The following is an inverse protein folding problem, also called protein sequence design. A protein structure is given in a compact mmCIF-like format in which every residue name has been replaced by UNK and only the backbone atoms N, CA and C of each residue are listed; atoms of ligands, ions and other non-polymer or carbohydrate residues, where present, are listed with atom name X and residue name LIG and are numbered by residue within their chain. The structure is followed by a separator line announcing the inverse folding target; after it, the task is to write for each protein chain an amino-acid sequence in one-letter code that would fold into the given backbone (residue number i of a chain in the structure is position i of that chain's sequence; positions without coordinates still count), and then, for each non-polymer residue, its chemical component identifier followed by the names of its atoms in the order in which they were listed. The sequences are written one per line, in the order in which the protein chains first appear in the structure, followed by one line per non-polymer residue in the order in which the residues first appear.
data_IF_570337814641
#
_entry.id   IF_570337814641
#
_cell.length_a   1.000
_cell.length_b   1.000
_cell.length_c   1.000
_cell.angle_alpha   90.00
_cell.angle_beta   90.00
_cell.angle_gamma   90.00
#
_symmetry.space_group_name_H-M   'P 1'
#
loop_
_entity.id
_entity.type
_entity.pdbx_description
1 polymer ?
#
# COMPACT_ATOMS: atom_id res chain seq x y z
N UNK A 1 -1.75 4.98 -20.39
CA UNK A 1 -2.17 6.12 -20.20
C UNK A 1 -2.84 6.82 -19.37
N UNK A 2 -4.61 6.40 -19.70
CA UNK A 2 -6.08 6.48 -19.36
C UNK A 2 -5.30 6.64 -18.09
N UNK A 3 -4.97 5.67 -17.06
CA UNK A 3 -4.85 4.89 -15.17
C UNK A 3 -3.59 6.17 -14.77
N UNK A 4 -3.04 6.80 -15.51
CA UNK A 4 -1.58 7.25 -14.94
C UNK A 4 -2.43 8.73 -14.87
N UNK A 5 -3.28 8.89 -15.83
CA UNK A 5 -3.59 10.15 -15.79
C UNK A 5 -5.11 10.60 -14.94
N UNK A 6 -6.07 9.85 -14.77
CA UNK A 6 -6.84 9.78 -13.57
C UNK A 6 -6.42 9.64 -12.48
N UNK A 7 -5.01 8.81 -11.73
CA UNK A 7 -4.42 9.45 -10.14
C UNK A 7 -4.23 10.49 -10.44
N UNK A 8 -3.68 10.94 -11.74
CA UNK A 8 -2.92 12.48 -11.50
C UNK A 8 -4.07 13.54 -10.96
N UNK A 9 -5.15 13.46 -11.64
CA UNK A 9 -6.14 14.49 -11.83
C UNK A 9 -6.94 14.17 -10.83
N UNK A 10 -6.98 12.73 -9.75
CA UNK A 10 -7.85 12.79 -9.10
C UNK A 10 -6.52 13.22 -7.50
N UNK A 11 -5.71 13.15 -7.40
CA UNK A 11 -5.04 13.25 -6.73
C UNK A 11 -4.94 14.98 -6.16
N UNK A 12 -4.38 16.03 -7.45
CA UNK A 12 -4.80 17.06 -7.49
C UNK A 12 -5.86 17.14 -7.51
N UNK A 13 -6.80 16.88 -7.28
CA UNK A 13 -8.16 17.52 -6.88
C UNK A 13 -8.68 17.41 -5.55
N UNK A 14 -8.08 16.26 -5.12
CA UNK A 14 -8.32 15.86 -3.53
C UNK A 14 -7.42 16.99 -2.81
N UNK A 15 -5.84 17.24 -3.15
CA UNK A 15 -4.97 18.15 -2.99
C UNK A 15 -5.71 19.66 -3.10
N UNK A 16 -6.38 19.91 -3.99
CA UNK A 16 -6.96 21.15 -4.21
C UNK A 16 -8.17 21.05 -2.87
N UNK A 17 -9.01 20.37 -2.78
CA UNK A 17 -10.21 20.16 -1.48
C UNK A 17 -9.79 20.27 -0.46
N UNK A 18 -8.62 19.75 -0.05
CA UNK A 18 -7.77 19.79 1.57
C UNK A 18 -7.43 21.39 1.26
N UNK A 19 -6.50 21.74 0.32
CA UNK A 19 -6.34 23.47 0.47
C UNK A 19 -7.23 24.37 1.00
N UNK A 20 -8.80 24.03 -0.04
CA UNK A 20 -9.94 24.72 0.39
C UNK A 20 -10.01 24.36 1.72
N UNK A 21 -10.26 23.10 2.21
CA UNK A 21 -10.86 22.91 3.91
C UNK A 21 -9.94 23.71 5.04
N UNK A 22 -8.78 23.75 4.27
CA UNK A 22 -7.69 24.24 5.37
C UNK A 22 -7.39 25.63 5.58
N UNK A 23 -7.61 26.37 4.76
CA UNK A 23 -8.22 27.33 3.87
C UNK A 23 -9.13 28.86 4.94
N UNK A 24 -10.39 27.62 5.47
CA UNK A 24 -11.11 28.28 6.28
C UNK A 24 -10.78 28.76 7.54
N UNK A 25 -11.41 30.14 7.79
CA UNK A 25 -11.10 30.50 9.10
C UNK A 25 -11.91 30.08 9.85
N UNK A 26 -11.57 30.12 11.29
CA UNK A 26 -12.21 30.25 12.88
C UNK A 26 -11.38 29.82 13.82
N UNK A 27 -11.95 29.29 14.75
CA UNK A 27 -10.87 29.21 15.87
C UNK A 27 -11.81 27.63 16.78
N UNK A 28 -12.75 27.37 16.28
CA UNK A 28 -13.53 26.27 16.88
C UNK A 28 -12.92 24.89 16.48
N UNK A 29 -12.93 23.89 18.20
CA UNK A 29 -12.06 22.62 17.56
C UNK A 29 -12.60 21.66 16.33
N UNK A 30 -13.99 21.87 16.06
CA UNK A 30 -14.40 21.25 15.03
C UNK A 30 -13.96 21.48 13.51
N UNK A 31 -13.57 22.58 13.55
CA UNK A 31 -13.05 23.29 11.95
C UNK A 31 -11.16 22.64 12.23
N UNK A 32 -10.91 22.82 13.53
CA UNK A 32 -9.54 22.36 13.63
C UNK A 32 -9.19 21.23 13.69
N UNK A 33 -10.17 20.26 13.81
CA UNK A 33 -10.04 18.88 13.46
C UNK A 33 -10.43 18.22 12.50
N UNK A 34 -10.98 19.01 11.71
CA UNK A 34 -11.61 19.30 9.82
C UNK A 34 -10.40 19.17 9.12
N UNK A 35 -9.41 20.41 9.64
CA UNK A 35 -8.40 21.00 9.06
C UNK A 35 -7.20 19.80 9.34
N UNK A 36 -6.94 19.53 10.44
CA UNK A 36 -6.00 18.30 10.83
C UNK A 36 -6.31 17.22 9.62
N UNK A 37 -7.59 16.55 9.62
CA UNK A 37 -8.03 15.32 8.56
C UNK A 37 -7.49 15.80 7.19
N UNK A 38 -7.52 16.99 7.01
CA UNK A 38 -7.72 17.61 5.40
C UNK A 38 -5.98 18.02 4.87
N UNK A 39 -5.15 17.90 6.20
CA UNK A 39 -3.52 18.23 6.14
C UNK A 39 -2.99 16.74 5.86
N UNK A 40 -3.80 15.81 6.70
CA UNK A 40 -3.45 14.19 6.98
C UNK A 40 -3.11 14.02 5.83
N UNK A 41 -4.55 14.16 5.00
CA UNK A 41 -5.54 13.82 3.36
C UNK A 41 -4.37 13.94 2.53
N UNK A 42 -3.78 15.69 2.36
CA UNK A 42 -3.13 15.91 1.87
C UNK A 42 -1.97 15.53 2.00
N UNK A 43 -1.33 15.14 2.93
CA UNK A 43 0.50 14.45 3.30
C UNK A 43 0.25 12.95 2.45
N UNK A 44 -0.46 12.20 2.55
CA UNK A 44 -1.10 10.75 2.05
C UNK A 44 -0.97 11.05 0.25
N UNK A 45 -1.40 12.51 0.00
CA UNK A 45 -1.49 12.44 -1.68
C UNK A 45 -0.54 12.66 -2.59
N UNK A 46 0.56 13.69 -1.43
CA UNK A 46 1.65 13.76 -1.83
C UNK A 46 3.11 12.97 -1.95
N UNK A 47 2.39 12.09 -0.35
CA UNK A 47 3.46 10.69 -0.58
C UNK A 47 3.24 9.56 -1.86
N UNK A 48 1.79 9.72 -2.01
CA UNK A 48 1.46 9.24 -3.70
C UNK A 48 2.13 9.44 -4.73
N UNK A 49 2.42 10.87 -5.03
CA UNK A 49 2.80 11.32 -6.12
C UNK A 49 4.35 11.05 -5.92
N UNK A 50 5.16 11.36 -4.86
CA UNK A 50 6.27 11.18 -5.03
C UNK A 50 6.77 9.83 -4.87
N UNK A 51 5.94 8.83 -4.63
CA UNK A 51 6.32 7.38 -4.75
C UNK A 51 6.23 7.09 -6.12
N UNK A 52 5.57 7.69 -7.24
CA UNK A 52 5.22 7.06 -8.38
C UNK A 52 5.55 7.87 -9.43
N UNK A 53 5.76 9.18 -9.20
CA UNK A 53 6.14 10.15 -10.30
C UNK A 53 7.68 10.10 -10.31
N UNK A 54 8.36 9.59 -9.08
CA UNK A 54 10.31 10.00 -8.78
C UNK A 54 10.26 8.70 -8.49
N UNK A 55 11.95 8.60 -8.58
CA UNK A 55 12.60 7.84 -8.11
C UNK A 55 13.12 8.28 -6.41
N UNK A 56 13.04 7.33 -5.40
CA UNK A 56 12.80 7.63 -3.78
C UNK A 56 13.99 8.59 -3.51
N UNK A 57 13.54 9.10 -2.02
CA UNK A 57 14.57 9.67 -1.62
C UNK A 57 15.82 9.98 -1.29
N UNK A 58 16.56 8.43 -1.09
CA UNK A 58 17.43 7.87 -0.85
C UNK A 58 18.43 7.71 -2.08
N UNK A 59 17.34 7.71 -3.32
CA UNK A 59 18.70 6.91 -4.37
C UNK A 59 18.80 8.71 -5.07
N UNK A 60 17.68 9.91 -4.74
CA UNK A 60 18.08 11.24 -5.48
C UNK A 60 16.75 12.08 -4.90
N UNK A 61 17.37 12.64 -3.57
CA UNK A 61 15.89 13.26 -2.84
C UNK A 61 16.04 15.30 -3.89
N UNK A 62 17.12 15.17 -4.57
CA UNK A 62 17.66 16.28 -5.26
C UNK A 62 16.69 16.55 -6.67
N UNK A 63 16.39 15.59 -7.01
CA UNK A 63 15.61 15.03 -8.41
C UNK A 63 14.37 16.05 -9.00
N UNK A 64 14.02 16.62 -9.79
CA UNK A 64 12.47 17.23 -9.67
C UNK A 64 11.41 16.41 -10.19
N UNK A 65 10.42 15.99 -9.33
CA UNK A 65 8.93 15.47 -8.88
C UNK A 65 7.84 16.16 -9.83
N UNK A 66 7.08 16.44 -8.72
CA UNK A 66 5.89 16.93 -8.86
C UNK A 66 5.50 18.55 -8.25
N UNK A 67 4.60 19.22 -8.91
CA UNK A 67 4.36 20.68 -8.52
C UNK A 67 3.68 20.28 -6.99
N UNK A 68 4.11 21.40 -6.00
CA UNK A 68 2.97 21.42 -4.56
C UNK A 68 2.05 22.75 -4.95
N UNK A 69 1.00 22.43 -4.35
CA UNK A 69 -0.18 23.46 -4.27
C UNK A 69 -0.45 23.15 -2.99
N UNK A 70 -0.31 24.45 -1.94
CA UNK A 70 -0.81 24.78 -0.78
C UNK A 70 -1.62 26.08 -0.05
N UNK A 71 -2.51 26.24 -1.82
CA UNK A 71 -3.17 27.16 -1.67
C UNK A 71 -4.72 26.88 -2.37
N UNK A 72 -5.71 26.76 -2.20
CA UNK A 72 -6.82 26.91 -3.25
C UNK A 72 -6.61 27.26 -4.80
N UNK A 73 -7.28 26.51 -6.08
CA UNK A 73 -6.21 27.11 -7.38
C UNK A 73 -8.10 27.51 -7.97
N UNK A 74 -7.34 28.89 -8.86
CA UNK A 74 -8.43 29.21 -9.68
C UNK A 74 -8.10 28.96 -11.27
N UNK A 75 -9.11 29.88 -12.04
CA UNK A 75 -8.68 29.63 -13.29
C UNK A 75 -7.11 30.58 -13.80
N UNK A 76 -7.19 31.63 -12.65
CA UNK A 76 -5.87 32.48 -12.54
C UNK A 76 -4.71 32.23 -11.87
N UNK A 77 -4.71 30.63 -11.48
CA UNK A 77 -3.49 30.55 -10.38
C UNK A 77 -2.56 29.88 -11.40
N UNK A 78 -1.79 30.77 -11.28
CA UNK A 78 -0.26 30.52 -12.45
C UNK A 78 0.42 29.19 -12.30
N UNK A 79 0.88 28.08 -12.78
CA UNK A 79 0.75 27.00 -13.34
C UNK A 79 2.21 26.60 -12.60
N UNK A 80 2.67 25.94 -11.34
CA UNK A 80 4.11 25.65 -11.04
C UNK A 80 4.66 24.82 -11.47
N UNK A 81 5.90 24.75 -11.01
CA UNK A 81 7.22 24.12 -11.86
C UNK A 81 7.30 23.00 -10.92
N UNK A 82 7.86 21.99 -11.53
CA UNK A 82 8.65 20.88 -10.55
C UNK A 82 8.91 21.07 -9.21
N UNK A 83 8.80 20.87 -8.28
CA UNK A 83 9.57 20.32 -6.77
C UNK A 83 10.42 19.39 -6.79
N UNK A 84 11.49 19.84 -6.15
CA UNK A 84 12.26 18.31 -5.73
C UNK A 84 11.88 16.91 -4.93
N UNK A 85 12.09 15.82 -5.04
CA UNK A 85 11.58 14.96 -4.13
C UNK A 85 11.75 15.93 -2.93
N UNK A 86 12.94 16.00 -2.15
CA UNK A 86 13.01 16.71 -0.31
C UNK A 86 12.07 17.30 -0.69
N UNK A 87 11.77 18.64 -1.13
CA UNK A 87 10.87 19.45 -0.92
C UNK A 87 9.37 19.17 -1.16
N UNK A 88 9.11 17.73 -1.77
CA UNK A 88 7.94 17.00 -1.45
C UNK A 88 7.54 16.67 0.10
N UNK A 89 8.54 15.66 0.34
CA UNK A 89 8.66 14.91 1.40
C UNK A 89 8.74 16.11 2.90
N UNK A 90 9.57 17.45 2.87
CA UNK A 90 9.60 18.53 3.39
C UNK A 90 7.79 19.24 3.75
N UNK A 91 7.13 19.24 2.99
CA UNK A 91 5.51 19.52 2.81
C UNK A 91 4.69 18.43 3.39
N UNK A 92 5.38 16.80 3.05
CA UNK A 92 4.58 15.86 3.45
C UNK A 92 4.87 16.05 5.37
N UNK A 93 5.75 15.90 5.38
CA UNK A 93 6.14 16.45 7.02
C UNK A 93 5.69 17.66 7.91
N UNK A 94 6.01 18.69 7.13
CA UNK A 94 5.00 19.95 7.64
C UNK A 94 3.35 19.54 8.00
N UNK A 95 2.84 19.39 6.93
CA UNK A 95 1.13 18.46 6.59
C UNK A 95 1.12 17.84 7.87
N UNK A 96 1.91 16.50 8.02
CA UNK A 96 1.48 15.76 9.00
C UNK A 96 2.27 16.21 10.47
N UNK A 97 3.03 16.92 10.92
CA UNK A 97 3.26 17.86 12.46
C UNK A 97 1.33 18.54 12.36
N UNK A 98 1.43 19.55 11.87
CA UNK A 98 0.45 20.10 11.99
C UNK A 98 -0.90 19.55 12.04
N UNK A 99 -0.97 18.54 11.10
CA UNK A 99 -2.17 17.62 11.63
C UNK A 99 -2.12 16.45 12.96
N UNK A 100 -0.80 16.34 13.88
CA UNK A 100 -1.06 15.60 14.54
C UNK A 100 -1.34 17.24 16.11
N UNK A 101 -0.87 18.67 15.76
CA UNK A 101 -1.11 19.31 16.71
C UNK A 101 -2.89 19.25 16.69
N UNK A 102 -3.70 19.16 15.44
CA UNK A 102 -4.87 19.80 14.98
C UNK A 102 -5.69 18.42 15.62
N UNK A 103 -5.09 17.47 15.60
CA UNK A 103 -6.42 16.03 16.14
C UNK A 103 -6.19 15.52 17.21
N UNK A 104 -4.46 16.72 18.28
CA UNK A 104 -4.70 15.88 19.24
C UNK A 104 -5.95 15.97 20.21
N UNK A 105 -6.21 14.96 21.08
CA UNK A 105 -7.49 14.40 22.10
C UNK A 105 -8.68 13.68 20.72
N UNK A 106 -8.77 13.80 19.51
CA UNK A 106 -9.47 13.63 18.68
C UNK A 106 -10.06 12.45 18.72
N UNK A 107 -11.12 11.76 19.13
CA UNK A 107 -11.56 10.40 18.94
C UNK A 107 -12.63 10.03 18.47
N UNK A 108 -12.64 9.02 17.03
CA UNK A 108 -13.62 8.07 16.30
C UNK A 108 -14.42 7.43 17.33
N UNK A 109 -15.81 7.54 16.48
CA UNK A 109 -17.14 7.40 17.43
C UNK A 109 -17.13 6.05 16.80
N UNK A 110 -16.24 5.16 16.84
CA UNK A 110 -16.15 3.70 16.53
C UNK A 110 -16.06 3.34 15.35
N UNK A 111 -15.61 2.01 14.42
CA UNK A 111 -14.70 1.82 13.22
C UNK A 111 -15.56 2.08 12.15
N UNK A 112 -16.93 2.77 12.33
CA UNK A 112 -16.87 2.95 11.27
C UNK A 112 -16.81 4.16 10.51
N UNK A 113 -16.66 5.00 11.87
CA UNK A 113 -15.72 5.98 11.40
C UNK A 113 -13.79 6.40 10.87
N UNK A 114 -13.34 4.88 10.58
CA UNK A 114 -11.87 4.48 10.29
C UNK A 114 -12.01 5.22 8.72
N UNK A 115 -12.85 5.93 8.50
CA UNK A 115 -12.52 6.66 7.24
C UNK A 115 -11.58 8.16 7.58
N UNK A 116 -11.81 8.64 8.57
CA UNK A 116 -11.32 10.01 9.04
C UNK A 116 -10.35 9.97 9.45
N UNK A 117 -9.29 10.75 9.09
CA UNK A 117 -7.88 10.69 9.66
C UNK A 117 -7.98 10.92 11.41
N UNK A 118 -7.09 9.78 12.20
CA UNK A 118 -6.84 10.57 13.36
C UNK A 118 -5.96 10.55 14.09
N UNK A 119 -4.92 10.80 15.18
CA UNK A 119 -3.63 10.45 15.83
C UNK A 119 -2.71 9.17 14.99
N UNK A 120 -3.62 8.13 15.06
CA UNK A 120 -3.00 6.91 14.25
C UNK A 120 -2.71 7.09 12.76
N UNK A 121 -3.69 7.48 12.12
CA UNK A 121 -3.18 7.66 10.68
C UNK A 121 -2.52 8.36 10.28
N UNK A 122 -1.72 9.54 11.16
CA UNK A 122 -1.15 10.56 11.35
C UNK A 122 0.25 9.80 11.35
N UNK A 123 0.09 9.30 12.88
CA UNK A 123 1.83 8.76 12.96
C UNK A 123 2.17 6.97 11.96
N UNK A 124 1.20 6.74 11.27
CA UNK A 124 1.00 5.54 10.63
C UNK A 124 1.89 6.46 9.29
N UNK A 125 1.55 7.27 8.50
CA UNK A 125 1.58 8.29 7.30
C UNK A 125 2.88 8.83 7.74
N UNK A 126 3.32 9.54 9.14
CA UNK A 126 4.72 9.73 9.50
C UNK A 126 5.88 8.58 9.61
N UNK A 127 5.22 7.59 9.82
CA UNK A 127 6.04 6.23 9.83
C UNK A 127 6.44 5.60 8.26
N UNK A 128 5.48 6.10 7.38
CA UNK A 128 6.02 5.36 5.71
C UNK A 128 6.76 6.54 5.29
N UNK A 129 6.76 8.21 5.90
CA UNK A 129 7.21 8.90 5.21
C UNK A 129 9.00 8.86 5.94
N UNK A 130 9.09 8.53 7.46
CA UNK A 130 10.23 8.54 7.74
C UNK A 130 11.04 7.14 7.43
N UNK A 131 10.34 6.31 7.05
CA UNK A 131 10.92 5.21 6.25
C UNK A 131 11.61 5.34 4.96
N UNK A 132 10.73 6.23 4.38
CA UNK A 132 11.35 5.99 2.94
C UNK A 132 12.39 7.69 3.37
N UNK A 133 12.47 8.46 3.48
CA UNK A 133 13.33 9.04 4.04
C UNK A 133 14.74 8.80 5.11
N UNK A 134 14.76 7.52 5.19
CA UNK A 134 16.13 7.14 5.94
C UNK A 134 15.95 7.47 7.54
N UNK A 135 14.97 8.04 7.93
CA UNK A 135 14.96 8.08 9.04
C UNK A 135 14.24 7.17 10.62
N UNK A 136 15.08 6.11 10.51
CA UNK A 136 14.99 5.07 11.09
C UNK A 136 14.42 5.10 12.40
N UNK A 137 15.13 5.60 13.51
CA UNK A 137 14.50 5.62 14.57
C UNK A 137 13.18 6.37 15.07
N UNK A 138 12.72 7.99 13.82
CA UNK A 138 11.47 8.01 13.94
C UNK A 138 9.96 7.32 13.35
N UNK A 139 11.06 6.55 12.10
CA UNK A 139 10.28 5.28 11.62
C UNK A 139 9.55 4.69 12.65
N UNK A 140 10.37 4.32 13.69
CA UNK A 140 10.41 2.80 14.28
C UNK A 140 9.25 3.31 15.43
N UNK A 141 9.24 4.53 15.86
CA UNK A 141 8.59 5.05 17.23
C UNK A 141 7.16 5.66 16.58
N UNK A 142 7.15 6.15 15.34
CA UNK A 142 5.71 6.24 14.72
C UNK A 142 5.13 5.34 14.53
N UNK A 143 5.61 4.02 14.22
CA UNK A 143 4.67 2.82 13.71
C UNK A 143 5.00 2.25 14.71
N UNK A 144 5.09 2.03 15.53
CA UNK A 144 4.74 1.78 17.21
C UNK A 144 3.13 2.60 17.68
N UNK A 145 3.80 3.63 17.52
CA UNK A 145 2.09 4.65 18.01
C UNK A 145 1.27 4.56 17.49
N UNK A 146 1.44 4.36 15.66
CA UNK A 146 0.39 4.17 14.86
C UNK A 146 -0.28 2.41 15.10
N UNK A 147 0.04 1.60 15.60
CA UNK A 147 -0.46 -0.13 16.05
C UNK A 147 -1.04 -0.01 17.18
N UNK A 148 -0.81 1.03 17.90
CA UNK A 148 -1.26 0.81 19.30
C UNK A 148 -2.98 0.75 19.38
N UNK A 149 -3.42 -0.77 19.83
CA UNK A 149 -5.12 -0.56 19.92
C UNK A 149 -5.52 -1.21 18.71
N UNK A 150 -4.65 -1.79 17.63
CA UNK A 150 -5.02 -2.03 16.39
C UNK A 150 -4.75 -3.96 17.26
N UNK A 151 -5.81 -4.63 16.84
CA UNK A 151 -5.46 -6.03 16.90
C UNK A 151 -4.77 -6.95 16.19
N UNK A 152 -3.92 -7.64 15.91
CA UNK A 152 -3.69 -8.78 14.51
C UNK A 152 -4.82 -9.33 14.46
N UNK A 153 -4.91 -9.85 13.53
CA UNK A 153 -5.86 -11.13 12.38
C UNK A 153 -4.72 -12.68 13.21
N UNK A 154 -5.50 -13.60 13.06
CA UNK A 154 -5.12 -15.07 13.76
C UNK A 154 -5.81 -15.82 13.16
N UNK A 155 -7.04 -15.55 12.38
CA UNK A 155 -7.48 -16.72 11.83
C UNK A 155 -7.50 -16.53 9.99
N UNK A 156 -7.39 -17.52 8.84
CA UNK A 156 -7.71 -17.54 7.96
C UNK A 156 -9.40 -16.66 7.59
N UNK A 157 -10.37 -16.77 8.29
CA UNK A 157 -11.42 -16.00 7.78
C UNK A 157 -11.73 -14.93 8.70
N UNK A 158 -10.65 -14.56 9.06
CA UNK A 158 -10.15 -12.95 9.54
C UNK A 158 -9.95 -12.31 7.72
N UNK A 159 -9.06 -12.88 7.40
CA UNK A 159 -8.30 -12.74 5.48
C UNK A 159 -9.36 -12.88 5.30
N UNK A 160 -10.44 -13.65 4.99
CA UNK A 160 -11.37 -13.91 3.87
C UNK A 160 -11.78 -12.99 3.83
N UNK A 161 -12.05 -12.17 2.27
CA UNK A 161 -12.75 -10.93 1.32
C UNK A 161 -12.10 -9.53 1.72
N UNK A 162 -10.85 -9.13 3.14
CA UNK A 162 -10.87 -8.59 3.41
C UNK A 162 -11.55 -7.00 2.65
N UNK A 163 -12.85 -6.79 3.28
CA UNK A 163 -13.60 -5.74 2.18
C UNK A 163 -14.47 -5.25 3.28
N UNK A 164 -13.90 -4.76 4.74
CA UNK A 164 -14.95 -4.14 6.00
C UNK A 164 -14.19 -3.62 6.75
N UNK A 165 -14.75 -2.14 6.75
CA UNK A 165 -13.82 -1.08 7.53
C UNK A 165 -13.89 -1.46 9.01
N UNK A 166 -14.17 -2.44 9.80
CA UNK A 166 -14.89 -2.95 10.97
C UNK A 166 -13.20 -3.93 11.22
N UNK A 167 -12.99 -4.18 10.06
CA UNK A 167 -11.71 -5.35 10.34
C UNK A 167 -10.39 -4.84 11.50
N UNK A 168 -10.38 -5.41 12.48
CA UNK A 168 -10.00 -5.03 13.64
C UNK A 168 -8.40 -4.66 13.32
N UNK A 169 -7.34 -4.46 12.26
CA UNK A 169 -6.27 -4.84 11.94
C UNK A 169 -5.95 -3.43 11.30
N UNK A 170 -7.43 -2.65 10.80
CA UNK A 170 -7.34 -1.70 9.84
C UNK A 170 -7.10 -0.23 10.95
N UNK A 171 -6.29 0.67 10.52
CA UNK A 171 -6.16 2.07 11.00
C UNK A 171 -7.16 2.81 10.34
N UNK A 172 -7.36 2.81 8.74
CA UNK A 172 -7.24 3.80 8.11
C UNK A 172 -8.36 3.02 6.79
N UNK A 173 -9.34 2.71 6.64
CA UNK A 173 -9.92 2.79 5.21
C UNK A 173 -11.13 3.76 4.49
N UNK A 174 -11.59 3.03 3.47
CA UNK A 174 -12.74 4.19 2.70
C UNK A 174 -14.02 3.06 2.21
N UNK A 175 -14.70 3.13 3.41
CA UNK A 175 -15.64 2.65 3.28
C UNK A 175 -16.67 2.77 1.57
N UNK A 176 -17.44 1.81 1.16
CA UNK A 176 -17.76 1.42 -0.35
C UNK A 176 -19.35 1.19 0.27
N UNK A 177 -20.16 2.42 -0.54
CA UNK A 177 -21.53 1.93 -1.18
C UNK A 177 -22.37 2.21 -2.22
N UNK A 178 -23.53 1.13 -2.64
CA UNK A 178 -23.69 1.25 -3.79
C UNK A 178 -23.80 2.03 -5.00
N UNK A 179 -24.06 4.15 -4.33
CA UNK A 179 -23.80 4.83 -4.76
C UNK A 179 -22.93 5.10 -5.33
N UNK A 180 -21.61 4.60 -4.90
CA UNK A 180 -20.30 5.07 -5.14
C UNK A 180 -19.60 3.83 -6.06
N UNK A 181 -20.26 3.67 -7.12
CA UNK A 181 -20.45 2.35 -7.65
C UNK A 181 -19.16 2.26 -8.27
N UNK A 182 -18.33 3.54 -9.14
CA UNK A 182 -17.32 3.61 -9.55
C UNK A 182 -15.67 2.68 -8.78
N UNK A 183 -15.79 2.48 -7.49
CA UNK A 183 -14.97 2.38 -6.72
C UNK A 183 -15.16 0.98 -6.61
N UNK A 184 -16.80 0.57 -6.05
CA UNK A 184 -16.92 -0.76 -5.91
C UNK A 184 -16.41 -1.80 -7.71
N UNK A 185 -16.57 -1.05 -8.35
CA UNK A 185 -16.78 -1.42 -9.69
C UNK A 185 -15.11 -2.04 -9.90
N UNK A 186 -13.84 -1.12 -9.48
CA UNK A 186 -12.52 -1.34 -9.33
C UNK A 186 -12.44 -2.38 -8.76
N UNK A 187 -13.14 -2.81 -7.33
CA UNK A 187 -12.91 -4.20 -6.71
C UNK A 187 -12.60 -5.32 -7.49
N UNK A 188 -13.68 -5.65 -8.42
CA UNK A 188 -14.02 -6.45 -9.43
C UNK A 188 -12.78 -7.15 -10.21
N UNK A 189 -11.72 -5.69 -10.51
CA UNK A 189 -10.57 -6.81 -10.64
C UNK A 189 -9.73 -7.06 -10.14
N UNK A 190 -9.71 -7.37 -8.40
CA UNK A 190 -9.21 -7.84 -7.36
C UNK A 190 -9.58 -8.82 -7.06
N UNK A 191 -11.09 -9.21 -7.18
CA UNK A 191 -12.08 -10.25 -6.93
C UNK A 191 -11.70 -11.77 -7.54
N UNK A 192 -10.72 -12.29 -7.25
CA UNK A 192 -10.29 -13.67 -8.22
C UNK A 192 -11.55 -14.71 -7.93
N UNK A 193 -12.35 -14.69 -7.16
CA UNK A 193 -13.60 -15.42 -7.11
C UNK A 193 -14.91 -14.79 -8.06
N UNK A 194 -15.06 -13.86 -8.34
CA UNK A 194 -15.50 -13.28 -9.45
C UNK A 194 -16.01 -13.79 -11.03
N UNK A 195 -16.87 -14.45 -10.95
CA UNK A 195 -16.79 -15.08 -12.62
C UNK A 195 -17.35 -13.99 -13.45
N UNK A 196 -16.74 -12.76 -14.20
CA UNK A 196 -16.89 -12.45 -14.73
C UNK A 196 -15.69 -11.60 -15.55
N UNK A 197 -16.36 -10.73 -16.82
CA UNK A 197 -14.86 -10.24 -17.42
C UNK A 197 -14.42 -8.94 -17.03
N UNK A 198 -14.30 -9.32 -15.07
CA UNK A 198 -13.21 -8.20 -14.67
C UNK A 198 -12.12 -8.87 -14.03
N UNK A 199 -12.32 -10.38 -13.54
CA UNK A 199 -11.40 -10.80 -12.52
C UNK A 199 -10.00 -10.88 -13.23
N UNK A 200 -9.15 -10.15 -13.48
CA UNK A 200 -8.28 -9.55 -14.15
C UNK A 200 -6.58 -9.90 -13.61
N UNK A 201 -6.66 -10.08 -12.05
CA UNK A 201 -5.91 -9.79 -11.33
C UNK A 201 -5.79 -11.75 -10.89
N UNK A 202 -4.25 -12.29 -10.73
CA UNK A 202 -4.77 -13.79 -10.22
C UNK A 202 -3.13 -13.71 -9.18
N UNK A 203 -3.06 -14.49 -8.36
CA UNK A 203 -1.70 -14.72 -7.70
C UNK A 203 -0.44 -15.63 -8.44
N UNK A 204 0.57 -15.49 -8.02
CA UNK A 204 2.06 -15.49 -8.86
C UNK A 204 2.01 -17.09 -7.58
N UNK A 205 1.86 -18.33 -8.24
CA UNK A 205 2.37 -19.24 -7.57
C UNK A 205 3.43 -19.30 -6.89
N UNK A 206 4.67 -18.83 -7.50
CA UNK A 206 6.14 -18.35 -6.59
C UNK A 206 5.88 -17.71 -5.47
N UNK A 207 4.87 -16.86 -5.13
CA UNK A 207 4.88 -15.95 -4.02
C UNK A 207 3.38 -17.09 -3.11
N UNK A 208 3.15 -17.81 -3.40
CA UNK A 208 2.34 -19.10 -2.79
C UNK A 208 3.48 -19.97 -2.44
N UNK A 209 4.15 -20.40 -2.76
CA UNK A 209 5.13 -21.32 -2.12
C UNK A 209 6.51 -20.62 -1.37
N UNK A 210 6.12 -19.07 -1.34
CA UNK A 210 6.78 -18.76 0.32
C UNK A 210 6.59 -19.11 1.16
N UNK A 211 4.77 -19.41 1.28
CA UNK A 211 4.20 -19.65 2.72
C UNK A 211 4.65 -20.75 2.92
N UNK A 212 4.48 -21.56 4.47
CA UNK A 212 5.12 -22.81 4.84
C UNK A 212 3.69 -23.13 5.63
N UNK A 213 3.71 -24.87 5.91
CA UNK A 213 2.34 -25.42 6.37
C UNK A 213 2.33 -24.30 8.28
N UNK A 214 0.93 -24.55 7.95
CA UNK A 214 0.15 -23.41 9.48
C UNK A 214 0.15 -22.05 9.35
N UNK A 215 0.69 -21.01 8.26
CA UNK A 215 0.61 -20.41 7.93
C UNK A 215 -1.55 -20.09 7.81
N UNK A 216 -1.70 -19.19 8.20
CA UNK A 216 -3.10 -18.74 8.30
C UNK A 216 -3.71 -18.05 6.97
N UNK A 217 -2.46 -17.42 6.23
CA UNK A 217 -2.51 -16.97 4.52
C UNK A 217 -2.67 -17.89 3.81
N UNK A 218 -1.58 -18.84 3.79
CA UNK A 218 -2.05 -19.79 3.09
C UNK A 218 -3.13 -20.54 2.28
N UNK A 219 -4.36 -21.03 3.09
CA UNK A 219 -5.56 -21.37 2.54
C UNK A 219 -6.23 -20.50 1.66
N UNK A 220 -5.93 -19.16 1.73
CA UNK A 220 -6.62 -18.07 1.06
C UNK A 220 -6.15 -18.53 -0.14
N UNK A 221 -5.21 -19.30 -0.83
CA UNK A 221 -4.48 -19.21 -2.29
C UNK A 221 -5.78 -20.67 -2.81
N UNK A 222 -6.07 -20.18 -3.98
CA UNK A 222 -6.48 -21.72 -4.56
C UNK A 222 -6.87 -21.32 -6.22
N UNK A 223 -6.69 -22.85 -6.51
CA UNK A 223 -6.42 -22.92 -8.17
C UNK A 223 -7.87 -22.45 -8.75
N UNK A 224 -7.92 -22.33 -9.85
CA UNK A 224 -9.13 -21.76 -10.24
C UNK A 224 -9.11 -21.75 -11.78
N UNK A 225 -10.57 -22.18 -12.35
CA UNK A 225 -11.07 -22.33 -13.77
C UNK A 225 -9.48 -23.01 -14.80
N UNK A 226 -8.65 -21.94 -15.95
CA UNK A 226 -8.19 -22.96 -16.99
C UNK A 226 -6.75 -22.97 -15.98
N UNK A 227 -6.52 -22.90 -14.67
CA UNK A 227 -4.67 -23.43 -14.18
C UNK A 227 -4.32 -22.43 -13.74
N UNK A 228 -5.04 -20.73 -13.43
CA UNK A 228 -4.75 -19.39 -12.80
C UNK A 228 -4.61 -19.98 -11.33
N UNK A 229 -3.86 -19.64 -10.49
CA UNK A 229 -3.63 -19.12 -8.74
C UNK A 229 -4.88 -18.31 -8.34
N UNK A 230 -5.79 -18.37 -7.90
CA UNK A 230 -6.46 -17.59 -7.37
C UNK A 230 -6.74 -17.00 -5.86
N UNK A 231 -7.26 -16.47 -5.49
CA UNK A 231 -7.27 -16.38 -3.96
C UNK A 231 -8.67 -15.47 -3.54
N UNK A 232 -9.20 -15.61 -2.26
CA UNK A 232 -10.01 -15.44 -1.63
C UNK A 232 -9.62 -14.18 -0.31
N UNK A 233 -8.25 -13.57 -0.44
CA UNK A 233 -8.14 -12.32 0.07
C UNK A 233 -8.59 -11.58 -0.22
N UNK A 234 -9.52 -11.28 -1.36
CA UNK A 234 -10.27 -9.87 -1.79
C UNK A 234 -11.14 -10.48 -2.57
N UNK A 235 -12.45 -10.23 -2.25
CA UNK A 235 -13.69 -10.73 -2.48
C UNK A 235 -15.22 -9.59 -2.07
N UNK A 236 -15.78 -9.06 -3.09
CA UNK A 236 -16.75 -8.27 -2.66
C UNK A 236 -18.01 -8.76 -1.46
N UNK A 237 -18.29 -8.39 -1.00
CA UNK A 237 -19.58 -8.49 -0.06
C UNK A 237 -20.66 -8.76 -0.89
N UNK A 238 -21.78 -9.51 -0.29
CA UNK A 238 -23.37 -10.21 -0.63
C UNK A 238 -23.94 -9.31 -1.84
N UNK A 239 -23.59 -7.61 -1.68
CA UNK A 239 -24.37 -6.24 -2.12
C UNK A 239 -23.67 -5.86 -2.91
N UNK A 240 -22.17 -6.78 -3.80
CA UNK A 240 -21.53 -6.20 -4.89
C UNK A 240 -20.83 -4.55 -4.24
N UNK A 241 -20.33 -4.17 -2.70
CA UNK A 241 -19.49 -3.51 -2.37
C UNK A 241 -18.41 -4.14 -1.61
N UNK A 242 -17.04 -3.17 -1.29
CA UNK A 242 -16.56 -3.87 -0.62
C UNK A 242 -15.44 -1.90 -0.18
N UNK A 243 -14.79 -2.29 1.23
CA UNK A 243 -14.27 -1.31 1.87
C UNK A 243 -13.05 -1.60 1.58
N UNK A 244 -11.94 -0.39 1.10
CA UNK A 244 -11.01 -0.62 0.65
C UNK A 244 -10.00 -0.14 2.03
N UNK A 245 -8.91 -0.79 1.96
CA UNK A 245 -8.21 -0.96 3.41
C UNK A 245 -6.66 0.14 2.97
N UNK A 246 -6.54 1.27 3.35
CA UNK A 246 -5.77 2.48 3.35
C UNK A 246 -4.36 2.29 4.40
N UNK A 247 -4.36 1.72 5.77
CA UNK A 247 -3.86 1.32 6.08
C UNK A 247 -3.80 0.51 7.35
N UNK A 248 -2.83 -0.53 8.10
CA UNK A 248 -3.54 -1.66 9.18
C UNK A 248 -2.14 -2.21 10.20
N UNK A 249 -2.06 -2.27 10.81
CA UNK A 249 -1.67 -2.59 12.40
C UNK A 249 -0.38 -3.36 11.47
N UNK A 250 -0.73 -4.37 11.11
CA UNK A 250 0.26 -5.37 10.13
C UNK A 250 1.57 -4.50 9.53
N UNK A 251 1.44 -3.99 8.82
CA UNK A 251 2.28 -2.83 7.94
C UNK A 251 3.00 -2.01 8.60
N UNK A 252 2.71 -1.32 9.97
CA UNK A 252 3.31 -0.75 10.76
C UNK A 252 4.65 -1.89 12.06
N UNK A 253 3.62 -3.18 12.23
CA UNK A 253 4.87 -4.29 12.70
C UNK A 253 6.22 -4.36 11.59
N UNK A 254 5.94 -4.60 10.35
CA UNK A 254 6.84 -4.73 9.29
C UNK A 254 7.86 -3.07 9.27
N UNK A 255 7.21 -2.42 9.27
CA UNK A 255 8.01 -1.03 9.38
C UNK A 255 8.86 -0.75 10.71
N UNK A 256 8.00 -0.90 11.66
CA UNK A 256 8.81 -0.98 12.63
C UNK A 256 9.89 -2.53 12.80
N UNK A 257 9.93 -3.18 12.65
CA UNK A 257 10.95 -4.20 12.20
C UNK A 257 12.38 -3.56 11.57
N UNK A 258 11.44 -3.40 10.42
CA UNK A 258 12.95 -3.13 9.30
C UNK A 258 13.76 -1.67 9.95
N UNK A 259 13.10 -0.66 10.50
CA UNK A 259 13.26 0.90 11.08
C UNK A 259 14.40 -0.23 11.92
N UNK A 260 14.37 -0.80 12.66
CA UNK A 260 15.04 -1.09 13.93
C UNK A 260 16.20 -1.81 13.78
N UNK A 261 15.53 -2.83 12.50
CA UNK A 261 17.23 -3.74 11.82
C UNK A 261 18.09 -2.17 11.35
N UNK A 262 17.50 -1.13 10.36
CA UNK A 262 18.39 -0.50 9.64
C UNK A 262 19.10 0.78 10.96
N UNK A 263 18.38 0.96 11.95
CA UNK A 263 18.79 1.47 12.91
C UNK A 263 19.99 1.44 14.03
N UNK A 264 20.47 0.14 13.57
CA UNK A 264 21.45 -1.06 14.64
C UNK A 264 21.00 -1.31 15.52
N UNK A 265 19.72 -1.47 16.31
CA UNK A 265 18.97 -2.19 17.14
C UNK A 265 19.78 -3.81 17.34
N UNK A 266 19.91 -4.14 18.02
CA UNK A 266 20.43 -5.32 18.19
C UNK A 266 19.31 -6.45 17.62
N UNK A 267 19.11 -7.22 16.86
CA UNK A 267 18.88 -8.45 15.88
C UNK A 267 17.45 -9.13 16.75
N UNK A 268 18.18 -9.79 18.00
CA UNK A 268 17.17 -10.46 18.59
C UNK A 268 15.81 -9.10 19.25
N UNK A 269 16.64 -7.67 19.37
CA UNK A 269 15.10 -7.12 19.73
C UNK A 269 14.79 -6.27 18.87
N UNK A 270 15.46 -6.05 17.87
CA UNK A 270 14.68 -5.58 16.45
C UNK A 270 13.57 -6.30 15.47
N UNK A 271 13.73 -7.67 15.51
CA UNK A 271 12.58 -8.65 15.35
C UNK A 271 11.91 -8.77 16.15
N UNK A 272 11.11 -8.39 17.33
CA UNK A 272 10.38 -8.66 18.27
C UNK A 272 8.78 -7.98 17.34
N UNK A 273 8.83 -6.70 16.70
CA UNK A 273 8.01 -6.56 16.23
C UNK A 273 7.04 -7.49 14.93
N UNK A 274 8.35 -8.20 14.27
CA UNK A 274 8.46 -9.08 12.89
C UNK A 274 7.62 -10.54 13.88
N UNK A 275 8.36 -10.68 14.94
CA UNK A 275 8.07 -12.39 15.27
C UNK A 275 6.29 -11.75 16.10
N UNK A 276 5.76 -10.86 16.48
CA UNK A 276 4.78 -10.97 16.92
C UNK A 276 3.63 -10.82 15.70
N UNK A 277 3.90 -10.40 14.68
CA UNK A 277 3.37 -10.65 13.69
C UNK A 277 3.34 -12.58 12.77
N UNK A 278 4.41 -12.19 13.01
CA UNK A 278 4.66 -13.84 12.38
C UNK A 278 3.81 -14.85 13.17
N UNK A 279 3.95 -14.88 14.65
CA UNK A 279 3.01 -15.67 15.71
C UNK A 279 1.52 -15.50 15.52
N UNK A 280 0.88 -14.39 15.26
CA UNK A 280 0.04 -14.11 14.83
C UNK A 280 -0.63 -15.26 13.59
N UNK A 281 0.21 -15.05 12.44
CA UNK A 281 0.00 -15.64 11.55
C UNK A 281 0.15 -17.36 11.82
N UNK A 282 0.55 -17.83 12.59
CA UNK A 282 0.96 -19.26 12.86
C UNK A 282 2.14 -20.01 12.76
N UNK A 283 3.01 -18.91 11.84
CA UNK A 283 4.54 -19.31 11.63
C UNK A 283 5.88 -19.13 12.23
N UNK A 284 5.60 -18.55 13.84
CA UNK A 284 6.94 -18.77 14.64
C UNK A 284 7.65 -17.85 14.42
N UNK A 285 8.86 -17.46 15.63
CA UNK A 285 9.75 -16.60 15.04
C UNK A 285 10.67 -16.70 14.08
N UNK A 286 11.27 -15.74 13.81
CA UNK A 286 12.39 -15.87 12.91
C UNK A 286 13.88 -15.90 13.80
N UNK A 287 14.46 -16.99 13.43
CA UNK A 287 15.74 -17.36 14.31
C UNK A 287 17.08 -16.38 13.80
N UNK A 288 17.16 -15.46 14.46
CA UNK A 288 18.54 -14.22 13.80
C UNK A 288 19.91 -14.86 14.27
N UNK A 289 20.15 -16.28 15.22
CA UNK A 289 21.63 -16.25 15.11
C UNK A 289 21.91 -16.54 13.74
N UNK A 290 23.04 -16.22 14.29
CA UNK A 290 24.29 -15.85 12.86
C UNK A 290 23.98 -15.22 11.90
N UNK A 291 22.69 -14.27 11.76
CA UNK A 291 22.54 -13.92 10.38
C UNK A 291 23.05 -12.13 10.55
N UNK A 292 23.34 -11.72 9.31
CA UNK A 292 23.64 -10.05 9.41
C UNK A 292 22.21 -9.31 8.82
N UNK A 293 22.71 -7.94 9.47
CA UNK A 293 21.52 -6.89 9.14
C UNK A 293 20.85 -7.15 7.68
N UNK A 294 21.44 -7.46 6.74
CA UNK A 294 20.73 -7.65 5.19
C UNK A 294 19.64 -8.70 5.31
N UNK A 295 20.77 -9.95 5.49
CA UNK A 295 19.71 -11.21 5.85
C UNK A 295 18.03 -11.04 6.47
N UNK A 296 17.84 -9.83 7.53
CA UNK A 296 17.53 -9.74 8.50
C UNK A 296 16.07 -8.93 7.49
N UNK A 297 16.63 -7.91 7.07
CA UNK A 297 16.24 -7.34 6.13
C UNK A 297 15.24 -7.72 5.20
N UNK A 298 16.20 -8.72 4.38
CA UNK A 298 15.36 -9.54 3.45
C UNK A 298 14.26 -10.10 3.74
N UNK A 299 14.35 -11.01 5.01
CA UNK A 299 13.28 -11.84 5.40
C UNK A 299 12.21 -10.56 5.80
N UNK A 300 11.87 -9.45 6.23
CA UNK A 300 11.02 -8.61 6.81
C UNK A 300 10.63 -8.27 5.29
N UNK A 301 11.26 -7.95 4.23
CA UNK A 301 10.82 -7.52 2.74
C UNK A 301 9.96 -8.16 1.96
N UNK A 302 10.42 -9.93 2.62
CA UNK A 302 9.74 -11.25 1.97
C UNK A 302 8.37 -11.42 3.32
N UNK A 303 8.23 -11.33 4.29
CA UNK A 303 7.30 -11.11 5.22
C UNK A 303 6.72 -9.88 4.67
N UNK A 304 6.85 -8.49 4.68
CA UNK A 304 5.67 -7.80 3.66
C UNK A 304 5.69 -8.12 2.56
N UNK A 305 5.88 -8.89 1.65
CA UNK A 305 5.41 -9.20 0.48
C UNK A 305 4.55 -10.51 0.45
N UNK A 306 4.53 -11.12 1.66
CA UNK A 306 3.98 -12.81 1.90
C UNK A 306 2.27 -11.69 2.75
N UNK A 307 2.34 -10.59 3.65
CA UNK A 307 1.82 -9.91 4.37
C UNK A 307 0.79 -8.93 3.63
N UNK A 308 0.88 -8.32 2.79
CA UNK A 308 0.75 -6.74 2.03
C UNK A 308 0.62 -7.06 -0.07
N UNK A 309 0.34 -8.25 0.04
CA UNK A 309 0.58 -8.14 -1.38
C UNK A 309 -1.12 -7.74 -2.05
N UNK A 310 -0.93 -7.18 -3.01
CA UNK A 310 -2.53 -6.55 -3.36
C UNK A 310 -2.63 -5.15 -2.87
N UNK A 311 -2.36 -5.27 -1.94
CA UNK A 311 -2.39 -3.65 -0.67
C UNK A 311 -1.88 -1.99 -1.58
N UNK A 312 -1.17 -2.65 -2.88
CA UNK A 312 -0.28 -1.13 -3.46
C UNK A 312 1.20 -1.30 -2.88
N UNK A 313 1.36 -1.97 -1.99
CA UNK A 313 2.89 -1.62 -1.98
C UNK A 313 4.34 -2.65 -2.65
N UNK A 314 3.95 -3.36 -3.19
CA UNK A 314 5.20 -3.90 -4.00
C UNK A 314 6.04 -3.30 -4.88
N UNK A 315 5.28 -2.19 -5.87
CA UNK A 315 6.21 -1.35 -6.96
C UNK A 315 7.00 -0.60 -5.92
N UNK A 316 6.79 0.20 -4.56
CA UNK A 316 7.03 1.30 -3.65
C UNK A 316 8.01 0.75 -3.39
N UNK A 317 7.41 -0.95 -2.77
CA UNK A 317 9.13 -1.77 -1.93
C UNK A 317 10.61 -1.70 -2.73
N UNK A 318 9.89 -2.35 -3.81
CA UNK A 318 11.16 -2.63 -5.22
C UNK A 318 11.85 -1.24 -5.11
N UNK A 319 11.12 -0.04 -5.02
CA UNK A 319 11.71 1.32 -5.82
C UNK A 319 12.82 1.95 -4.37
N UNK A 320 12.61 1.96 -3.61
CA UNK A 320 12.54 2.26 -1.86
C UNK A 320 13.94 1.75 -1.90
N UNK A 321 13.82 0.31 -2.10
CA UNK A 321 15.02 -0.76 -1.93
C UNK A 321 15.90 -0.60 -2.87
N UNK A 322 15.91 -0.48 -4.32
CA UNK A 322 16.31 -0.48 -5.48
C UNK A 322 16.57 -1.57 -5.93
N UNK A 323 15.75 -2.36 -5.63
CA UNK A 323 15.26 -3.56 -6.52
C UNK A 323 14.84 -3.66 -7.36
N UNK A 324 14.80 -5.32 -8.24
CA UNK A 324 13.77 -5.28 -9.50
C UNK A 324 12.89 -5.87 -9.01
N UNK A 325 11.70 -6.33 -10.67
CA UNK A 325 10.38 -6.80 -10.14
C UNK A 325 11.69 -8.32 -10.79
N UNK A 326 10.91 -9.34 -9.74
CA UNK A 326 11.70 -10.78 -9.62
C UNK A 326 9.54 -11.69 -10.79
N UNK A 327 10.51 -11.96 -11.36
CA UNK A 327 9.17 -12.78 -12.76
C UNK A 327 10.04 -13.83 -13.11
N UNK A 328 9.43 -15.12 -12.75
CA UNK A 328 10.13 -16.50 -13.37
C UNK A 328 8.87 -17.24 -13.80
N UNK A 329 9.00 -18.18 -14.67
CA UNK A 329 8.12 -18.52 -15.63
C UNK A 329 8.02 -19.91 -14.66
N UNK A 330 6.71 -20.27 -14.50
CA UNK A 330 6.72 -21.77 -14.07
C UNK A 330 8.08 -22.79 -14.74
N UNK A 331 8.57 -23.89 -13.74
CA UNK A 331 9.33 -24.88 -14.55
C UNK A 331 8.54 -25.66 -14.92
N UNK A 332 8.79 -26.50 -16.17
CA UNK A 332 8.37 -27.40 -16.96
C UNK A 332 7.23 -28.87 -16.41
N UNK A 333 8.54 -28.98 -15.71
CA UNK A 333 7.70 -30.08 -14.43
C UNK A 333 6.25 -29.73 -13.33
N UNK A 334 6.03 -28.57 -13.18
CA UNK A 334 5.16 -27.70 -12.22
C UNK A 334 3.95 -27.78 -13.75
N UNK A 335 4.07 -27.11 -14.85
CA UNK A 335 3.31 -27.07 -15.93
C UNK A 335 2.76 -28.18 -16.12
N UNK A 336 3.75 -29.31 -16.04
CA UNK A 336 2.99 -30.67 -16.54
C UNK A 336 2.01 -31.59 -15.44
N UNK A 337 1.95 -30.76 -14.27
CA UNK A 337 1.95 -31.56 -13.05
C UNK A 337 -0.03 -31.15 -12.94
N UNK A 338 -1.01 -31.93 -13.09
CA UNK A 338 -2.12 -30.81 -13.26
C UNK A 338 -2.53 -31.09 -11.74
N UNK A 339 -3.50 -29.78 -11.38
CA UNK A 339 -4.03 -29.39 -9.93
C UNK A 339 -5.46 -29.26 -10.08
N UNK A 340 -5.89 -29.60 -9.09
CA UNK A 340 -7.97 -29.48 -9.01
C UNK A 340 -7.88 -28.00 -9.43
N UNK A 341 -8.65 -27.19 -10.34
CA UNK A 341 -9.14 -25.89 -10.40
C UNK A 341 -10.82 -25.49 -10.06
N UNK A 342 -10.97 -24.88 -9.03
CA UNK A 342 -12.81 -24.34 -8.46
C UNK A 342 -12.87 -24.17 -10.24
N UNK A 343 -14.00 -24.26 -10.69
CA UNK A 343 -15.11 -23.77 -11.70
C UNK A 343 -15.99 -23.13 -10.78
N UNK A 344 -16.84 -22.30 -11.54
CA UNK A 344 -18.12 -21.82 -11.42
C UNK A 344 -19.07 -23.10 -11.15
N UNK A 345 -19.78 -22.59 -10.25
CA UNK A 345 -20.87 -23.74 -9.76
C UNK A 345 -20.04 -25.03 -8.42
N UNK A 346 -19.15 -24.53 -8.12
CA UNK A 346 -18.54 -25.13 -6.97
C UNK A 346 -18.02 -26.49 -7.45
N UNK A 347 -17.91 -27.31 -8.73
CA UNK A 347 -17.22 -28.22 -9.22
C UNK A 347 -15.46 -28.07 -9.29
N UNK A 348 -14.77 -29.27 -9.85
CA UNK A 348 -13.63 -29.04 -9.32
C UNK A 348 -13.02 -29.61 -11.19
N UNK A 349 -12.41 -29.26 -12.23
CA UNK A 349 -11.90 -29.79 -12.76
C UNK A 349 -10.10 -29.77 -12.77
N UNK A 350 -9.58 -31.07 -13.75
CA UNK A 350 -7.90 -30.93 -13.38
C UNK A 350 -7.42 -30.03 -14.50
N UNK A 351 -6.54 -29.06 -14.44
CA UNK A 351 -5.51 -28.26 -15.49
C UNK A 351 -4.53 -28.12 -15.09
N UNK A 352 -3.73 -27.87 -16.17
CA UNK A 352 -2.43 -27.89 -15.66
C UNK A 352 -2.31 -25.88 -15.19
N UNK A 353 -1.31 -26.07 -13.87
CA UNK A 353 -0.98 -24.85 -13.87
C UNK A 353 -0.12 -23.89 -14.56
N UNK A 354 -1.14 -21.90 -14.41
CA UNK A 354 -0.37 -20.85 -15.30
C UNK A 354 0.28 -20.38 -14.20
N UNK A 355 1.49 -19.97 -15.09
CA UNK A 355 2.43 -18.88 -14.18
C UNK A 355 2.06 -17.10 -15.24
N UNK A 356 3.26 -16.17 -14.49
CA UNK A 356 2.87 -15.50 -15.18
C UNK A 356 3.77 -15.25 -16.61
N UNK A 357 2.72 -14.49 -17.49
CA UNK A 357 3.19 -14.18 -19.14
C UNK A 357 3.84 -13.16 -19.14
N UNK A 358 4.52 -11.47 -18.45
CA UNK A 358 5.09 -10.69 -18.53
C UNK A 358 6.56 -11.48 -17.84
N UNK A 359 7.42 -12.00 -18.32
CA UNK A 359 8.79 -12.17 -17.92
C UNK A 359 9.99 -11.27 -18.30
N UNK A 360 9.08 -9.82 -18.67
CA UNK A 360 10.44 -8.50 -19.37
C UNK A 360 9.53 -7.44 -18.95
N UNK A 361 9.96 -6.36 -19.75
CA UNK A 361 9.49 -5.10 -19.85
C UNK A 361 9.09 -5.37 -20.99
N UNK A 362 7.67 -4.12 -21.41
CA UNK A 362 7.10 -4.24 -22.58
C UNK A 362 7.84 -4.07 -24.15
N UNK A 363 8.99 -3.72 -24.09
CA UNK A 363 10.42 -3.76 -25.02
C UNK A 363 11.18 -5.06 -25.12
N UNK A 364 10.84 -6.11 -24.17
CA UNK A 364 11.66 -7.73 -24.45
C UNK A 364 12.72 -7.52 -23.57
N UNK A 365 13.58 -6.28 -22.91
CA UNK A 365 14.61 -6.23 -21.94
C UNK A 365 14.06 -6.85 -20.39
N UNK A 366 14.61 -7.20 -20.32
CA UNK A 366 14.83 -7.84 -19.25
C UNK A 366 14.62 -6.84 -18.19
N UNK A 367 13.57 -7.26 -16.70
CA UNK A 367 13.69 -6.44 -15.69
C UNK A 367 14.66 -5.95 -15.13
N UNK A 368 15.39 -4.67 -14.50
CA UNK A 368 16.20 -4.13 -13.55
C UNK A 368 15.69 -3.12 -12.96
N UNK A 369 17.36 -3.12 -12.09
CA UNK A 369 16.60 -2.14 -11.08
C UNK A 369 16.46 -0.71 -11.63
N UNK A 370 15.81 0.36 -10.45
CA UNK A 370 15.78 1.57 -11.31
C UNK A 370 15.14 1.92 -12.57
N UNK A 371 14.61 1.59 -12.81
CA UNK A 371 13.82 1.08 -14.60
C UNK A 371 12.89 2.50 -14.68
N UNK A 372 12.83 3.27 -15.41
CA UNK A 372 11.74 4.37 -15.88
C UNK A 372 10.22 3.49 -15.86
N UNK A 373 10.91 2.63 -16.69
CA UNK A 373 9.51 1.69 -16.52
C UNK A 373 8.40 1.68 -15.59
N UNK A 374 8.76 1.59 -14.02
CA UNK A 374 8.25 1.78 -12.70
C UNK A 374 7.70 2.86 -12.66
N UNK A 375 7.97 4.07 -12.84
CA UNK A 375 7.48 5.51 -12.73
C UNK A 375 6.16 5.98 -13.87
N UNK A 376 4.94 6.38 -13.23
CA UNK A 376 4.07 7.00 -13.77
C UNK A 376 4.71 8.19 -14.41
N UNK A 377 4.13 8.35 -16.03
CA UNK A 377 4.23 9.78 -16.70
C UNK A 377 3.68 10.48 -15.89
N UNK A 378 3.94 11.77 -15.95
CA UNK A 378 2.88 13.20 -15.98
C UNK A 378 2.25 12.80 -17.19
N UNK A 379 0.88 13.52 -16.74
CA UNK A 379 -0.11 13.09 -18.34
C UNK A 379 -0.06 14.04 -19.52
N UNK A 380 -0.19 13.89 -20.70
CA UNK A 380 0.34 14.94 -21.96
C UNK A 380 -0.26 16.07 -21.88
N UNK A 381 -1.43 15.65 -21.23
CA UNK A 381 -2.87 16.96 -21.23
C UNK A 381 -1.67 18.28 -20.22
N UNK A 382 -1.60 17.56 -19.62
CA UNK A 382 -0.75 18.48 -17.92
C UNK A 382 0.53 19.07 -18.47
N UNK A 383 1.38 18.17 -19.34
CA UNK A 383 2.83 18.65 -20.06
C UNK A 383 2.46 19.96 -20.91
N UNK A 384 1.11 19.97 -21.44
CA UNK A 384 1.02 21.10 -22.88
C UNK A 384 0.29 22.23 -22.07
N UNK A 385 -0.20 22.06 -21.35
CA UNK A 385 -0.99 23.35 -20.31
C UNK A 385 0.11 24.08 -19.32
N UNK A 386 0.98 23.19 -18.56
CA UNK A 386 1.85 23.95 -17.60
C UNK A 386 3.24 23.48 -18.53
N UNK A 387 3.70 24.96 -18.98
CA UNK A 387 4.87 25.20 -19.49
C UNK A 387 6.15 25.29 -18.54
N UNK A 388 5.79 24.77 -17.17
CA UNK A 388 7.06 24.98 -16.33
C UNK A 388 7.02 23.58 -15.93
N UNK A 389 6.39 22.45 -15.95
CA UNK A 389 6.71 21.18 -16.34
C UNK A 389 7.69 20.63 -16.68
#
# INVERSE_FOLDING_TARGET
DGRTSFAWYLIYKTIDNCNTAISIKGDSEELRQAQGQALALRAFCYLHLVQHYQFTYLKDKDALCVPIYTEPTTSTTEPKGKSTVAQVYQRIFDDLNLAQEYLEGYVRKGDAQKFKPNADVVNGLLARAYLLTGQWGEAAKAAEAARKGYSLMTTTAEYEGFNNISNKEWIWGSPQTLSQSDASYNFYYLDATYVGAYSSFMADPHLKDTFIEGDIRLPLFQWMREGYLGYKKFHMRSDDTADLVLMRSSEMYLIEAEAKVRDGVALDQAVIPLNTLRNARGVGNYDVTGKTNEAVIDEILMERRRELWGEGFGITDILRTQKTVERTALSEEVQKTEVDCWQEGGSFAKRNPLGHWFLSFPNGKAFSENSSYYLYAIPEKEMNANPNL
#
